data_IF_273514957511
#
_entry.id   IF_273514957511
#
_cell.length_a   1.000
_cell.length_b   1.000
_cell.length_c   1.000
_cell.angle_alpha   90.00
_cell.angle_beta   90.00
_cell.angle_gamma   90.00
#
_symmetry.space_group_name_H-M   'P 1'
#
loop_
_entity.id
_entity.type
_entity.pdbx_description
1 polymer ?
#
# COMPACT_ATOMS: atom_id res chain seq x y z
N UNK A 1 22.37 -4.52 2.19
CA UNK A 1 21.77 -3.55 1.65
C UNK A 1 20.67 -3.46 0.20
N UNK A 2 21.71 -3.18 -0.62
CA UNK A 2 20.59 -3.26 -2.06
C UNK A 2 20.21 -4.65 -2.03
N UNK A 3 20.11 -5.54 -1.67
CA UNK A 3 19.55 -6.60 -1.88
C UNK A 3 18.37 -6.85 -1.03
N UNK A 4 18.09 -6.15 -0.02
CA UNK A 4 16.93 -5.98 0.69
C UNK A 4 16.15 -4.66 0.23
N UNK A 5 16.78 -3.72 -0.18
CA UNK A 5 15.54 -3.01 -0.93
C UNK A 5 15.05 -3.26 -2.44
N UNK A 6 15.75 -4.14 -2.69
CA UNK A 6 15.64 -4.53 -4.51
C UNK A 6 14.50 -5.89 -3.99
N UNK A 7 14.83 -6.42 -3.30
CA UNK A 7 13.42 -8.01 -2.61
C UNK A 7 12.74 -7.02 -2.27
N UNK A 8 12.57 -5.74 -1.34
CA UNK A 8 11.31 -5.34 -1.21
C UNK A 8 10.44 -4.54 -2.27
N UNK A 9 11.20 -3.58 -2.84
CA UNK A 9 10.77 -3.63 -4.65
C UNK A 9 10.06 -4.21 -5.78
N UNK A 10 10.59 -5.69 -5.29
CA UNK A 10 9.73 -6.44 -6.37
C UNK A 10 8.69 -7.12 -5.99
N UNK A 11 8.68 -7.49 -4.28
CA UNK A 11 7.62 -7.93 -3.60
C UNK A 11 6.29 -6.89 -3.40
N UNK A 12 6.49 -5.27 -3.67
CA UNK A 12 5.44 -4.46 -3.77
C UNK A 12 5.33 -4.41 -5.18
N UNK A 13 6.11 -4.48 -6.17
CA UNK A 13 5.44 -4.30 -7.48
C UNK A 13 4.50 -5.42 -7.86
N UNK A 14 4.72 -6.80 -7.48
CA UNK A 14 3.90 -7.66 -7.19
C UNK A 14 2.36 -7.49 -6.24
N UNK A 15 2.15 -7.42 -4.95
CA UNK A 15 1.46 -6.87 -4.39
C UNK A 15 0.50 -5.83 -4.54
N UNK A 16 1.22 -4.73 -5.52
CA UNK A 16 0.99 -3.35 -6.73
C UNK A 16 -0.27 -3.89 -7.60
N UNK A 17 0.76 -4.99 -8.35
CA UNK A 17 -0.86 -5.68 -9.28
C UNK A 17 -2.00 -6.23 -8.83
N UNK A 18 -1.64 -7.58 -7.57
CA UNK A 18 -2.77 -7.61 -7.08
C UNK A 18 -3.83 -6.90 -6.32
N UNK A 19 -3.49 -5.91 -5.56
CA UNK A 19 -3.69 -4.35 -5.02
C UNK A 19 -5.11 -3.49 -6.52
N UNK A 20 -3.90 -3.62 -7.40
CA UNK A 20 -5.29 -2.70 -9.07
C UNK A 20 -6.47 -3.58 -8.81
N UNK A 21 -6.40 -5.20 -8.23
CA UNK A 21 -8.02 -5.08 -8.52
C UNK A 21 -8.41 -5.28 -7.28
N UNK A 22 -8.54 -5.06 -6.23
CA UNK A 22 -8.91 -4.68 -5.13
C UNK A 22 -9.19 -3.24 -5.41
N UNK A 23 -8.50 -2.17 -6.00
CA UNK A 23 -8.75 -0.87 -5.79
C UNK A 23 -10.57 -1.00 -6.92
N UNK A 24 -9.91 -1.57 -8.58
CA UNK A 24 -11.16 -1.88 -9.16
C UNK A 24 -12.57 -2.16 -8.36
N UNK A 25 -12.68 -3.51 -7.85
CA UNK A 25 -13.41 -3.94 -6.59
C UNK A 25 -14.07 -2.81 -5.69
N UNK A 26 -13.02 -1.86 -5.00
CA UNK A 26 -13.36 -0.98 -4.00
C UNK A 26 -14.63 0.19 -5.28
N UNK A 27 -15.09 0.25 -6.01
CA UNK A 27 -16.12 1.58 -6.65
C UNK A 27 -16.99 0.60 -6.56
N UNK A 28 -17.14 -0.81 -6.70
CA UNK A 28 -18.57 -1.64 -6.31
C UNK A 28 -19.24 -1.13 -5.32
N UNK A 29 -18.76 -0.31 -4.41
CA UNK A 29 -19.09 0.29 -3.20
C UNK A 29 -19.81 1.10 -3.39
N UNK A 30 -19.97 1.97 -4.56
CA UNK A 30 -21.00 3.09 -5.38
C UNK A 30 -22.07 2.25 -5.88
N UNK A 31 -22.58 1.01 -6.76
CA UNK A 31 -23.45 0.41 -7.07
C UNK A 31 -24.65 0.63 -6.45
N UNK A 32 -24.42 0.80 -4.74
CA UNK A 32 -25.44 0.47 -3.84
C UNK A 32 -26.29 2.39 -3.96
N UNK A 33 -25.68 2.94 -4.85
CA UNK A 33 -26.33 4.39 -4.96
C UNK A 33 -26.20 4.90 -3.49
N UNK A 34 -25.62 4.78 -2.94
CA UNK A 34 -25.20 5.25 -1.60
C UNK A 34 -24.05 6.02 -1.02
N UNK A 35 -23.89 7.08 -1.62
CA UNK A 35 -22.84 7.70 -1.40
C UNK A 35 -22.81 8.65 -0.09
N UNK A 36 -21.94 7.45 0.64
CA UNK A 36 -22.03 8.16 2.53
C UNK A 36 -20.60 8.31 2.28
N UNK A 37 -20.19 9.18 3.76
CA UNK A 37 -18.80 9.83 3.71
C UNK A 37 -17.91 8.27 4.23
N UNK A 38 -18.45 7.18 4.37
CA UNK A 38 -17.85 5.72 4.64
C UNK A 38 -17.15 4.88 3.63
N UNK A 39 -18.11 5.03 2.80
CA UNK A 39 -17.83 4.86 0.87
C UNK A 39 -16.54 5.63 0.04
N UNK A 40 -16.96 6.67 0.33
CA UNK A 40 -16.07 7.61 -0.50
C UNK A 40 -14.51 7.81 0.67
N UNK A 41 -14.24 7.30 1.56
CA UNK A 41 -13.19 7.44 2.77
C UNK A 41 -12.59 6.06 1.90
N UNK A 42 -13.78 4.58 2.01
CA UNK A 42 -12.77 3.45 1.60
C UNK A 42 -12.29 3.46 0.55
N UNK A 43 -12.65 4.01 -0.56
CA UNK A 43 -11.71 3.96 -1.83
C UNK A 43 -11.05 4.94 -1.70
N UNK A 44 -10.56 5.96 -1.86
CA UNK A 44 -9.96 7.04 -0.95
C UNK A 44 -8.56 5.91 -0.27
N UNK A 45 -8.99 5.69 0.70
CA UNK A 45 -7.97 5.01 1.27
C UNK A 45 -7.00 3.47 0.54
N UNK A 46 -7.88 3.25 -0.45
CA UNK A 46 -6.85 2.03 -1.17
C UNK A 46 -5.84 2.42 -2.18
N UNK A 47 -7.27 3.96 -2.69
CA UNK A 47 -6.28 4.45 -3.36
C UNK A 47 -5.03 4.78 -3.34
N UNK A 48 -4.71 5.58 -2.31
CA UNK A 48 -3.74 5.92 -1.09
C UNK A 48 -2.72 4.93 -1.32
N UNK A 49 -2.70 3.78 -1.67
CA UNK A 49 -1.99 2.26 -1.03
C UNK A 49 -1.04 2.65 -2.50
N UNK A 50 -0.73 2.41 -3.31
CA UNK A 50 -0.14 2.98 -4.93
C UNK A 50 0.61 3.70 -4.84
N UNK A 51 0.38 4.88 -4.47
CA UNK A 51 0.90 6.63 -3.96
C UNK A 51 2.24 5.72 -2.76
N UNK A 52 1.53 5.71 -1.34
CA UNK A 52 2.11 4.96 -0.72
C UNK A 52 3.47 4.43 -0.91
N UNK A 53 3.20 3.64 -1.78
CA UNK A 53 4.11 2.32 -2.04
C UNK A 53 5.67 2.97 -3.05
N UNK A 54 5.21 3.98 -3.97
CA UNK A 54 5.84 4.48 -4.87
C UNK A 54 6.40 5.48 -3.76
N UNK A 55 6.24 6.50 -2.77
CA UNK A 55 6.79 7.33 -2.68
C UNK A 55 7.53 6.94 -1.24
N UNK A 56 7.19 6.04 -0.53
CA UNK A 56 7.99 5.02 0.32
C UNK A 56 9.14 4.26 -0.16
N UNK A 57 8.83 3.84 -1.25
CA UNK A 57 10.19 3.29 -1.80
C UNK A 57 11.14 3.90 -2.32
N UNK A 58 10.88 5.19 -2.94
CA UNK A 58 11.69 6.22 -3.75
C UNK A 58 12.88 6.62 -2.23
N UNK A 59 11.74 7.26 -1.25
CA UNK A 59 12.37 8.00 0.06
C UNK A 59 13.63 7.18 0.77
N UNK A 60 12.81 5.70 0.83
CA UNK A 60 13.68 4.65 1.71
C UNK A 60 14.65 4.54 0.57
N UNK A 61 15.06 4.44 -0.59
CA UNK A 61 16.23 4.74 -1.73
C UNK A 61 17.14 5.68 -1.77
N UNK A 62 16.24 7.03 -1.33
CA UNK A 62 17.38 8.54 -1.04
C UNK A 62 17.90 8.43 0.02
N UNK A 63 17.50 7.73 1.27
CA UNK A 63 17.61 8.27 2.89
C UNK A 63 18.75 6.18 2.73
N UNK A 64 19.04 5.77 2.29
CA UNK A 64 19.66 4.24 2.79
C UNK A 64 20.86 4.45 2.77
N UNK A 65 21.63 5.45 2.63
CA UNK A 65 23.49 6.15 2.60
C UNK A 65 23.05 6.37 4.39
N UNK A 66 22.39 7.27 4.44
CA UNK A 66 22.82 8.58 5.23
C UNK A 66 21.58 8.11 6.94
N UNK A 67 20.85 7.63 6.14
CA UNK A 67 19.77 7.11 7.52
C UNK A 67 18.85 5.78 7.40
N UNK A 68 19.79 4.85 7.70
CA UNK A 68 19.61 3.44 7.03
C UNK A 68 18.55 3.29 8.52
N UNK A 69 18.03 3.37 9.38
CA UNK A 69 16.85 3.27 10.40
C UNK A 69 15.63 4.04 9.44
N UNK A 70 15.71 4.90 9.58
CA UNK A 70 14.51 6.03 8.72
C UNK A 70 14.29 5.09 7.08
N UNK A 71 15.29 4.79 6.51
CA UNK A 71 14.51 3.98 5.38
C UNK A 71 14.14 2.52 5.85
N UNK A 72 14.14 2.45 6.24
CA UNK A 72 13.59 0.98 7.16
C UNK A 72 12.05 1.28 7.47
N UNK A 73 12.10 2.44 8.26
CA UNK A 73 10.75 2.87 9.02
C UNK A 73 9.55 2.97 7.90
N UNK A 74 10.21 3.66 6.70
CA UNK A 74 9.43 4.17 5.87
C UNK A 74 9.27 3.08 5.02
N UNK A 75 9.44 2.23 4.61
CA UNK A 75 9.77 1.26 3.52
C UNK A 75 8.55 0.39 4.24
N UNK A 76 8.49 -0.05 5.95
CA UNK A 76 7.47 -0.35 6.35
C UNK A 76 5.73 0.45 6.32
N UNK A 77 5.98 1.32 5.77
CA UNK A 77 4.63 1.65 5.73
C UNK A 77 3.36 1.25 5.25
N UNK A 78 4.05 0.88 3.88
CA UNK A 78 3.09 0.49 2.78
C UNK A 78 2.82 -0.83 3.39
N UNK A 79 3.61 -1.62 4.44
CA UNK A 79 3.12 -2.80 4.70
C UNK A 79 2.09 -3.10 5.66
N UNK A 80 1.93 -1.66 6.35
CA UNK A 80 0.87 -1.76 7.11
C UNK A 80 -0.71 -2.12 6.52
N UNK A 81 -0.91 -1.54 5.35
CA UNK A 81 -2.28 -1.54 4.19
C UNK A 81 -2.16 -3.06 4.18
N UNK A 82 -1.06 -3.75 3.86
CA UNK A 82 -1.07 -5.67 3.34
C UNK A 82 -1.85 -6.01 4.59
N UNK A 83 -0.96 -6.05 5.86
CA UNK A 83 -1.45 -6.52 6.71
C UNK A 83 -3.06 -6.53 7.57
N UNK A 84 -3.37 -4.98 7.63
CA UNK A 84 -4.91 -4.63 7.28
C UNK A 84 -5.55 -5.20 6.69
N UNK A 85 -5.33 -5.62 5.52
CA UNK A 85 -6.38 -5.98 4.08
C UNK A 85 -6.12 -7.40 4.66
N UNK A 86 -5.05 -8.44 4.93
CA UNK A 86 -5.07 -9.35 5.22
C UNK A 86 -5.82 -9.98 6.42
N UNK A 87 -5.55 -9.48 7.56
CA UNK A 87 -6.60 -9.09 8.69
C UNK A 87 -7.96 -9.18 8.29
N UNK A 88 -8.78 -8.10 7.85
CA UNK A 88 -9.79 -8.05 7.44
C UNK A 88 -10.34 -9.55 6.75
N UNK A 89 -9.32 -9.74 5.59
CA UNK A 89 -9.95 -10.76 4.88
C UNK A 89 -9.80 -12.30 5.68
N UNK A 90 -9.26 -12.23 6.90
CA UNK A 90 -8.98 -13.55 7.55
C UNK A 90 -9.91 -13.49 8.44
N UNK A 91 -10.52 -12.34 8.76
CA UNK A 91 -11.40 -12.41 10.04
C UNK A 91 -13.04 -12.50 9.13
N UNK A 92 -13.27 -11.88 8.33
CA UNK A 92 -14.09 -11.71 7.24
C UNK A 92 -14.93 -12.72 7.39
#
# INVERSE_FOLDING_TARGET
MKWYLIISQILYSITLIAWFFIWGISFMVFDSGIINIFNVSFVIIITLYPVAVILCSLLAWKMRIKKRELAFIINLVPMIWVIGFSLLLFLS
#
